data_IF_214484181228
#
_entry.id   IF_214484181228
#
_cell.length_a   1.000
_cell.length_b   1.000
_cell.length_c   1.000
_cell.angle_alpha   90.00
_cell.angle_beta   90.00
_cell.angle_gamma   90.00
#
_symmetry.space_group_name_H-M   'P 1'
#
loop_
_entity.id
_entity.type
_entity.pdbx_description
1 polymer ?
#
# COMPACT_ATOMS: atom_id res chain seq x y z
N UNK A 1 -2.81 -6.45 -41.90
CA UNK A 1 -1.88 -6.83 -40.09
C UNK A 1 -2.88 -6.28 -39.29
N UNK A 2 -4.11 -5.62 -38.70
CA UNK A 2 -4.56 -4.68 -38.07
C UNK A 2 -3.72 -5.01 -36.40
N UNK A 3 -3.09 -4.63 -35.54
CA UNK A 3 -2.80 -4.24 -34.00
C UNK A 3 -3.43 -3.78 -33.28
N UNK A 4 -4.58 -4.28 -32.61
CA UNK A 4 -5.38 -3.67 -31.12
C UNK A 4 -4.58 -3.78 -30.56
N UNK A 5 -3.80 -2.85 -30.26
CA UNK A 5 -3.12 -2.15 -28.90
C UNK A 5 -4.33 -2.50 -27.86
N UNK A 6 -4.39 -3.42 -27.10
CA UNK A 6 -5.13 -3.50 -25.97
C UNK A 6 -5.01 -2.58 -25.03
N UNK A 7 -5.40 -1.25 -24.69
CA UNK A 7 -5.26 -0.51 -23.68
C UNK A 7 -4.86 -1.31 -22.79
N UNK A 8 -3.35 -0.79 -21.69
CA UNK A 8 -3.62 -1.39 -20.10
C UNK A 8 -4.86 -1.22 -19.36
N UNK A 9 -5.10 -1.89 -18.87
CA UNK A 9 -6.29 -1.35 -18.18
C UNK A 9 -6.36 -0.99 -17.05
N UNK A 10 -6.40 0.10 -16.62
CA UNK A 10 -6.24 1.34 -15.42
C UNK A 10 -6.53 0.02 -14.26
N UNK A 11 -5.02 0.58 -13.07
CA UNK A 11 -5.67 -0.45 -12.11
C UNK A 11 -6.25 0.72 -10.85
N UNK A 12 -7.02 -0.16 -10.84
CA UNK A 12 -8.54 0.75 -9.45
C UNK A 12 -7.76 -0.07 -8.43
N UNK A 13 -8.49 1.30 -7.27
CA UNK A 13 -8.09 0.74 -5.67
C UNK A 13 -9.61 1.11 -5.21
N UNK A 14 -10.18 0.04 -4.60
CA UNK A 14 -11.38 0.29 -3.81
C UNK A 14 -10.79 0.28 -2.48
N UNK A 15 -11.56 0.96 -1.55
CA UNK A 15 -11.89 0.32 0.15
C UNK A 15 -13.40 0.74 0.34
N UNK A 16 -14.40 0.34 1.02
CA UNK A 16 -15.53 0.61 1.84
C UNK A 16 -16.26 1.17 0.50
N UNK A 17 -16.33 0.53 -0.44
CA UNK A 17 -16.83 0.74 -1.98
C UNK A 17 -16.77 2.32 -2.62
N UNK A 18 -15.69 2.74 -1.53
CA UNK A 18 -15.40 4.15 -2.17
C UNK A 18 -14.40 3.34 -3.56
N UNK A 19 -13.82 3.85 -4.92
CA UNK A 19 -13.23 3.59 -6.24
C UNK A 19 -12.45 4.72 -6.50
N UNK A 20 -11.08 4.59 -6.54
CA UNK A 20 -10.01 5.93 -7.31
C UNK A 20 -10.10 4.63 -8.31
N UNK A 21 -9.78 5.91 -9.62
CA UNK A 21 -9.59 4.84 -10.72
C UNK A 21 -8.30 6.05 -11.47
N UNK A 22 -7.31 4.95 -11.64
CA UNK A 22 -5.66 6.12 -11.96
C UNK A 22 -5.62 6.10 -13.38
N UNK A 23 -5.56 7.45 -13.85
CA UNK A 23 -5.77 7.17 -15.61
C UNK A 23 -4.29 6.57 -15.49
N UNK A 24 -4.36 5.35 -16.85
CA UNK A 24 -3.59 4.99 -17.68
C UNK A 24 -2.68 5.24 -18.45
N UNK A 25 -2.21 6.84 -18.32
CA UNK A 25 -0.87 7.20 -18.98
C UNK A 25 0.51 7.21 -18.96
N UNK A 26 0.88 7.09 -20.00
CA UNK A 26 1.67 7.40 -21.44
C UNK A 26 3.29 8.44 -20.64
N UNK A 27 3.08 8.51 -19.06
CA UNK A 27 4.80 9.28 -18.49
C UNK A 27 5.14 8.73 -17.22
N UNK A 28 6.76 8.68 -17.36
CA UNK A 28 7.20 7.89 -15.99
C UNK A 28 7.00 8.66 -14.99
N UNK A 29 6.61 7.56 -13.43
CA UNK A 29 6.31 8.43 -12.41
C UNK A 29 5.44 7.93 -11.42
N UNK A 30 5.29 8.60 -10.26
CA UNK A 30 4.23 8.02 -8.69
C UNK A 30 3.39 9.12 -9.41
N UNK A 31 2.01 8.88 -9.68
CA UNK A 31 0.75 9.72 -9.55
C UNK A 31 -0.11 10.00 -8.98
N UNK A 32 -0.68 10.33 -7.98
CA UNK A 32 -1.79 10.95 -7.32
C UNK A 32 -1.94 9.79 -5.94
N UNK A 33 -2.42 10.40 -5.46
CA UNK A 33 -2.54 9.79 -3.98
C UNK A 33 -4.36 9.84 -3.53
N UNK A 34 -4.72 9.05 -3.02
CA UNK A 34 -5.91 9.22 -2.46
C UNK A 34 -6.18 8.93 -0.64
N UNK A 35 -6.66 9.66 0.02
CA UNK A 35 -6.71 9.24 1.47
C UNK A 35 -8.40 9.25 2.14
N UNK A 36 -8.41 8.37 2.62
CA UNK A 36 -9.75 8.19 3.44
C UNK A 36 -9.45 9.00 4.72
N UNK A 37 -10.97 9.88 4.95
CA UNK A 37 -11.28 10.19 6.10
C UNK A 37 -13.08 9.95 6.57
N UNK A 38 -12.94 9.38 8.02
CA UNK A 38 -11.98 9.92 9.26
C UNK A 38 -11.10 9.41 9.13
N UNK A 39 -9.62 9.60 9.42
CA UNK A 39 -8.51 8.66 9.94
C UNK A 39 -8.85 8.21 11.54
N UNK A 40 -8.06 7.02 12.31
CA UNK A 40 -7.66 6.69 13.55
C UNK A 40 -6.79 6.92 14.40
N UNK A 41 -7.19 7.26 15.73
CA UNK A 41 -6.49 7.78 16.46
C UNK A 41 -6.22 6.57 17.42
N UNK A 42 -6.77 5.43 17.84
CA UNK A 42 -7.30 4.77 19.08
C UNK A 42 -8.17 3.75 19.06
N UNK A 43 -7.58 2.47 19.27
CA UNK A 43 -7.89 1.30 19.20
C UNK A 43 -7.61 0.09 18.23
N UNK A 44 -7.95 -0.44 17.76
CA UNK A 44 -7.65 -1.77 16.71
C UNK A 44 -8.86 -1.84 15.38
N UNK A 45 -7.85 -1.65 14.31
CA UNK A 45 -8.81 -1.69 12.91
C UNK A 45 -8.42 -2.59 11.80
N UNK A 46 -8.99 -2.35 10.85
CA UNK A 46 -8.77 -3.34 9.83
C UNK A 46 -9.72 -3.06 8.65
N UNK A 47 -8.72 -2.88 7.35
CA UNK A 47 -9.08 -1.82 5.94
C UNK A 47 -8.78 -2.94 5.04
N UNK A 48 -9.44 -3.06 4.37
CA UNK A 48 -9.19 -4.01 2.63
C UNK A 48 -9.48 -3.34 2.29
N UNK A 49 -8.34 -2.95 0.76
CA UNK A 49 -8.29 -2.69 -0.28
C UNK A 49 -8.24 -3.47 -1.69
N UNK A 50 -9.25 -3.37 -2.76
CA UNK A 50 -9.42 -4.46 -3.85
C UNK A 50 -8.85 -3.76 -4.96
N UNK A 51 -7.50 -4.20 -5.52
CA UNK A 51 -6.94 -3.92 -6.23
C UNK A 51 -6.94 -4.41 -7.77
N UNK A 52 -7.17 -3.72 -8.38
CA UNK A 52 -6.98 -4.63 -9.71
C UNK A 52 -5.77 -4.22 -11.17
N UNK A 53 -4.53 -5.06 -11.02
CA UNK A 53 -3.59 -4.78 -11.71
C UNK A 53 -2.62 -4.21 -10.95
N UNK A 54 -1.49 -3.82 -11.55
CA UNK A 54 -0.18 -3.82 -10.95
C UNK A 54 0.06 -1.98 -10.94
N UNK A 55 1.07 -1.34 -10.26
CA UNK A 55 1.64 -0.26 -10.23
C UNK A 55 0.71 0.44 -8.94
N UNK A 56 0.28 -0.36 -8.38
CA UNK A 56 -0.47 0.13 -7.18
C UNK A 56 0.17 -0.22 -6.11
N UNK A 57 -0.07 0.82 -4.86
CA UNK A 57 0.31 0.64 -3.41
C UNK A 57 -0.95 0.70 -2.69
N UNK A 58 -1.49 0.70 -1.88
CA UNK A 58 -2.29 0.54 -0.79
C UNK A 58 -1.46 0.89 0.53
N UNK A 59 -1.96 1.29 1.61
CA UNK A 59 -1.30 1.81 2.80
C UNK A 59 -2.23 2.50 3.81
N UNK A 60 -1.46 2.93 5.14
CA UNK A 60 -1.80 3.68 6.03
C UNK A 60 -1.03 4.62 6.66
N UNK A 61 -1.31 6.17 6.73
CA UNK A 61 -0.30 6.88 7.42
C UNK A 61 -1.01 8.40 8.08
N UNK A 62 -0.09 9.02 8.45
CA UNK A 62 -0.70 10.36 8.89
C UNK A 62 -1.45 10.86 8.06
N UNK A 63 -2.50 11.96 7.89
CA UNK A 63 -3.15 12.69 6.69
C UNK A 63 -2.13 13.57 5.80
N UNK A 64 -1.94 13.38 4.10
CA UNK A 64 -1.11 13.74 3.28
C UNK A 64 -1.72 15.00 2.82
N UNK A 65 -0.55 15.57 1.97
CA UNK A 65 -1.01 16.58 1.06
C UNK A 65 -1.01 15.99 -0.25
N UNK A 66 -1.30 16.92 -1.42
CA UNK A 66 -1.33 16.24 -2.99
C UNK A 66 0.08 16.36 -2.84
N UNK A 67 0.48 15.03 -4.05
CA UNK A 67 1.73 14.14 -4.05
C UNK A 67 2.16 13.19 -3.59
N UNK A 68 1.98 12.78 -2.43
CA UNK A 68 2.64 12.12 -1.32
C UNK A 68 1.53 10.72 -1.57
N UNK A 69 1.88 9.62 -1.50
CA UNK A 69 1.73 8.51 -1.15
C UNK A 69 1.96 7.38 -0.43
N UNK A 70 1.67 6.34 0.29
CA UNK A 70 1.80 5.62 1.52
C UNK A 70 3.37 4.91 0.97
N UNK A 71 3.88 5.24 2.45
CA UNK A 71 5.00 4.29 2.51
C UNK A 71 6.55 5.61 1.91
N UNK A 72 6.16 6.42 1.56
CA UNK A 72 6.76 7.50 0.94
C UNK A 72 8.01 8.15 2.05
N UNK A 73 6.99 8.55 3.14
CA UNK A 73 7.16 8.70 4.01
C UNK A 73 7.46 7.91 5.32
N UNK A 74 8.77 8.01 6.55
CA UNK A 74 8.54 7.33 7.81
C UNK A 74 7.22 7.23 8.48
N UNK A 75 6.85 7.89 8.54
CA UNK A 75 5.79 7.98 9.11
C UNK A 75 4.75 7.14 8.56
N UNK A 76 4.45 6.47 7.56
CA UNK A 76 3.70 6.29 6.85
C UNK A 76 4.46 4.84 6.30
N UNK A 77 2.84 3.98 5.98
CA UNK A 77 3.25 2.80 5.20
C UNK A 77 2.77 2.39 3.86
N UNK A 78 3.20 1.52 3.17
CA UNK A 78 2.37 1.12 2.27
C UNK A 78 3.03 0.39 1.50
N UNK A 79 2.21 -1.10 1.37
CA UNK A 79 2.48 -2.23 0.28
C UNK A 79 1.77 -2.47 -0.91
N UNK A 80 2.80 -2.28 -1.80
CA UNK A 80 2.81 -2.16 -3.09
C UNK A 80 3.70 -2.84 -3.99
N UNK A 81 2.82 -2.99 -5.33
CA UNK A 81 3.70 -3.83 -6.45
C UNK A 81 3.80 -2.39 -7.21
N UNK A 82 4.75 -1.48 -7.55
CA UNK A 82 5.05 -0.26 -7.98
C UNK A 82 6.89 -0.51 -8.11
N UNK A 83 7.50 -1.77 -8.07
CA UNK A 83 8.64 -1.77 -8.77
C UNK A 83 9.13 -2.41 -9.80
N UNK A 84 9.77 -2.52 -10.80
CA UNK A 84 10.19 -3.15 -11.93
C UNK A 84 10.15 -5.13 -11.64
N UNK A 85 10.74 -5.32 -10.57
CA UNK A 85 10.63 -6.75 -10.25
C UNK A 85 9.36 -7.90 -10.14
N UNK A 86 8.57 -7.13 -10.03
CA UNK A 86 7.16 -8.09 -9.76
C UNK A 86 7.69 -8.69 -8.23
N UNK A 87 7.48 -7.66 -7.18
CA UNK A 87 7.46 -8.13 -6.32
C UNK A 87 6.71 -7.45 -5.35
N UNK A 88 5.94 -7.78 -4.17
CA UNK A 88 4.92 -7.28 -3.40
C UNK A 88 6.13 -6.62 -2.20
N UNK A 89 6.36 -5.08 -2.13
CA UNK A 89 7.66 -4.44 -1.73
C UNK A 89 6.41 -3.67 -0.48
N UNK A 90 7.27 -4.06 1.20
CA UNK A 90 6.63 -2.84 2.14
C UNK A 90 7.26 -1.71 2.02
N UNK A 91 6.87 -0.56 2.25
CA UNK A 91 7.30 0.86 2.14
C UNK A 91 7.58 1.62 2.97
N UNK A 92 8.11 2.48 4.03
CA UNK A 92 8.03 3.34 5.20
C UNK A 92 9.91 4.42 5.38
N UNK A 93 9.63 4.75 3.47
CA UNK A 93 10.82 5.73 3.80
C UNK A 93 11.84 4.78 2.95
N UNK A 94 11.76 3.62 3.25
CA UNK A 94 12.77 2.02 2.39
C UNK A 94 11.69 1.31 1.96
N UNK A 95 12.27 0.14 1.05
CA UNK A 95 11.18 -0.72 0.50
C UNK A 95 12.24 -1.98 0.88
N UNK A 96 11.19 -2.74 1.24
CA UNK A 96 11.49 -4.25 1.54
C UNK A 96 10.60 -5.18 1.22
N UNK A 97 10.71 -6.41 0.37
CA UNK A 97 10.40 -7.18 -0.02
C UNK A 97 9.52 -8.35 1.05
N UNK A 98 8.86 -8.35 1.15
CA UNK A 98 7.82 -9.07 1.95
C UNK A 98 6.95 -9.86 1.69
N UNK A 99 6.22 -9.88 -0.07
CA UNK A 99 4.91 -10.69 -0.42
C UNK A 99 5.13 -10.72 -2.02
N UNK A 100 3.57 -11.43 -2.32
CA UNK A 100 4.17 -11.63 -3.39
C UNK A 100 3.19 -10.10 -4.35
N UNK A 101 3.99 -10.04 -5.70
CA UNK A 101 3.29 -9.12 -6.43
C UNK A 101 1.93 -9.31 -6.75
N UNK A 102 1.03 -8.10 -7.02
CA UNK A 102 -0.08 -8.13 -7.42
C UNK A 102 -0.79 -8.90 -8.51
N UNK A 103 -1.60 -9.18 -8.71
CA UNK A 103 -1.94 -10.03 -10.21
C UNK A 103 -2.32 -8.89 -11.36
N UNK A 104 -2.00 -9.04 -12.31
CA UNK A 104 -2.17 -8.38 -13.30
C UNK A 104 -3.75 -8.47 -13.96
N UNK A 105 -4.16 -10.08 -13.53
CA UNK A 105 -5.65 -10.49 -13.93
C UNK A 105 -6.56 -10.73 -13.06
N UNK A 106 -6.32 -10.61 -11.88
CA UNK A 106 -7.29 -10.71 -10.77
C UNK A 106 -7.23 -9.77 -9.96
N UNK A 107 -8.22 -9.51 -9.29
CA UNK A 107 -8.64 -8.67 -8.00
C UNK A 107 -7.87 -8.99 -7.18
N UNK A 108 -6.29 -8.25 -6.57
CA UNK A 108 -5.85 -8.48 -5.19
C UNK A 108 -6.50 -7.76 -4.30
N UNK A 109 -6.72 -8.45 -3.03
CA UNK A 109 -7.12 -7.78 -1.40
C UNK A 109 -5.95 -7.91 -0.95
N UNK A 110 -5.84 -6.56 -0.80
CA UNK A 110 -4.39 -6.24 0.28
C UNK A 110 -5.30 -5.57 2.12
N UNK A 111 -5.65 -5.90 2.69
CA UNK A 111 -5.08 -5.86 4.04
C UNK A 111 -4.83 -4.69 5.07
N UNK A 112 -5.24 -4.52 6.04
CA UNK A 112 -4.36 -3.54 7.02
C UNK A 112 -4.39 -3.60 8.44
N UNK A 113 -4.21 -4.08 9.12
CA UNK A 113 -4.74 -4.42 10.37
C UNK A 113 -4.02 -3.49 11.19
N UNK A 114 -4.36 -2.31 12.20
CA UNK A 114 -3.38 -1.75 13.17
C UNK A 114 -4.47 -1.69 14.64
N UNK A 115 -3.04 -2.14 15.64
CA UNK A 115 -3.48 -1.78 16.89
C UNK A 115 -2.22 -0.73 17.54
N UNK A 116 -3.49 0.44 17.71
CA UNK A 116 -2.84 1.98 17.74
C UNK A 116 -2.12 2.05 19.72
N UNK A 117 -3.01 1.12 20.67
CA UNK A 117 -2.57 0.50 21.56
C UNK A 117 -1.08 0.15 22.11
N UNK A 118 -0.34 -1.11 20.94
CA UNK A 118 0.67 -1.81 20.93
C UNK A 118 1.60 -1.01 19.78
N UNK A 119 0.81 -0.21 19.24
CA UNK A 119 1.67 0.69 17.90
C UNK A 119 1.76 -0.34 16.57
N UNK A 120 1.69 -1.24 16.75
CA UNK A 120 1.36 -2.62 15.90
C UNK A 120 0.79 -2.54 14.27
N UNK A 121 1.20 -3.00 13.47
CA UNK A 121 0.51 -3.05 11.90
C UNK A 121 0.90 -4.49 11.49
N UNK A 122 0.00 -4.78 10.80
CA UNK A 122 0.32 -6.41 10.02
C UNK A 122 -0.53 -6.15 8.63
N UNK A 123 -0.20 -6.79 7.38
CA UNK A 123 -0.51 -6.59 6.10
C UNK A 123 -0.92 -7.74 5.82
N UNK A 124 -2.03 -8.12 5.08
CA UNK A 124 -2.31 -9.06 4.62
C UNK A 124 -2.29 -9.09 2.77
N UNK A 125 -2.20 -10.42 2.24
CA UNK A 125 -2.34 -10.40 0.67
C UNK A 125 -3.16 -11.38 0.51
N UNK A 126 -4.27 -11.57 -0.06
CA UNK A 126 -4.96 -11.84 -0.54
C UNK A 126 -6.09 -13.29 0.43
N UNK A 127 -6.17 -12.37 1.70
CA UNK A 127 -6.43 -13.23 3.13
C UNK A 127 -4.94 -13.70 3.89
N UNK A 128 -3.99 -14.13 2.88
CA UNK A 128 -2.74 -14.22 3.92
C UNK A 128 -2.04 -13.09 4.34
N UNK A 129 -1.65 -13.51 6.21
CA UNK A 129 -0.54 -12.43 6.60
C UNK A 129 0.53 -12.44 6.45
N UNK A 130 1.14 -11.58 5.85
CA UNK A 130 2.44 -11.20 5.27
C UNK A 130 3.81 -11.59 6.80
N UNK A 131 4.91 -11.43 6.82
CA UNK A 131 6.00 -11.89 7.33
C UNK A 131 6.42 -10.35 7.89
N UNK A 132 6.64 -10.99 9.38
CA UNK A 132 7.19 -9.57 9.91
C UNK A 132 8.86 -8.75 9.25
N UNK A 133 8.78 -7.86 9.13
CA UNK A 133 10.05 -7.79 8.55
C UNK A 133 10.99 -6.49 8.87
N UNK A 134 10.52 -6.34 10.00
CA UNK A 134 11.70 -5.33 11.21
C UNK A 134 11.45 -3.67 10.72
N UNK A 135 11.05 -3.57 10.08
CA UNK A 135 10.28 -2.25 9.76
C UNK A 135 9.80 -1.80 11.10
N UNK A 136 10.58 -0.44 11.62
CA UNK A 136 10.11 0.55 12.48
C UNK A 136 10.01 1.88 12.49
N UNK A 137 9.30 3.07 12.33
CA UNK A 137 9.78 4.19 12.53
C UNK A 137 10.99 4.19 14.03
N UNK A 138 10.68 3.58 15.01
CA UNK A 138 11.28 3.54 16.30
C UNK A 138 12.55 2.95 16.15
N UNK A 139 13.23 2.27 15.32
CA UNK A 139 14.06 1.04 15.22
C UNK A 139 14.33 0.11 15.91
N UNK A 140 13.29 -0.79 16.41
CA UNK A 140 13.66 -1.90 16.56
C UNK A 140 12.66 -3.27 16.10
N UNK A 141 12.91 -4.30 15.41
CA UNK A 141 12.28 -5.30 14.92
C UNK A 141 11.18 -6.00 15.61
N UNK A 142 10.35 -6.42 15.57
CA UNK A 142 9.85 -7.53 16.26
C UNK A 142 9.86 -9.18 15.80
N UNK A 143 9.69 -10.15 16.88
CA UNK A 143 9.54 -11.53 16.71
C UNK A 143 8.83 -12.30 17.36
N UNK A 144 7.96 -12.66 16.76
CA UNK A 144 7.12 -13.95 16.94
C UNK A 144 5.55 -13.69 16.37
N UNK A 145 4.47 -13.69 16.67
CA UNK A 145 2.96 -13.56 16.00
C UNK A 145 2.74 -12.02 15.68
N UNK A 146 3.68 -11.38 14.98
CA UNK A 146 4.49 -10.10 15.11
C UNK A 146 3.97 -8.96 14.10
N UNK A 147 3.54 -8.29 14.24
CA UNK A 147 3.45 -7.24 13.26
C UNK A 147 4.33 -7.04 12.22
N UNK A 148 3.58 -7.35 11.30
CA UNK A 148 4.98 -6.66 9.64
C UNK A 148 5.35 -5.67 10.24
N UNK A 149 5.12 -4.51 10.78
CA UNK A 149 6.15 -3.58 11.08
C UNK A 149 5.12 -2.46 12.33
N UNK A 150 5.94 -1.47 13.45
CA UNK A 150 5.66 -0.82 13.77
C UNK A 150 5.30 0.97 13.46
N UNK A 151 4.23 0.94 14.45
CA UNK A 151 3.32 2.66 13.98
C UNK A 151 3.78 3.22 14.85
N UNK A 152 3.98 4.69 14.49
CA UNK A 152 4.55 5.97 15.38
C UNK A 152 3.48 6.36 16.58
N UNK A 153 3.94 6.33 17.19
CA UNK A 153 2.79 6.41 18.46
C UNK A 153 2.17 7.98 18.55
N UNK A 154 0.97 8.25 18.74
CA UNK A 154 0.28 9.70 18.85
C UNK A 154 0.07 10.36 17.85
N UNK A 155 -0.18 9.33 16.15
CA UNK A 155 -0.66 9.82 15.06
C UNK A 155 -1.94 9.46 14.64
N UNK A 156 -2.80 9.91 13.99
CA UNK A 156 -3.54 9.57 13.65
C UNK A 156 -3.11 9.17 11.76
N UNK A 157 -4.00 7.35 11.66
CA UNK A 157 -3.91 6.62 10.71
C UNK A 157 -4.90 6.57 9.95
N UNK A 158 -4.75 7.13 8.29
CA UNK A 158 -5.63 7.53 7.47
C UNK A 158 -5.57 6.01 6.24
N UNK A 159 -6.42 5.72 5.93
CA UNK A 159 -6.23 4.71 5.05
C UNK A 159 -5.89 5.31 3.57
N UNK A 160 -5.43 4.95 2.70
CA UNK A 160 -4.74 5.40 1.49
C UNK A 160 -4.51 4.39 0.59
N UNK A 161 -4.33 5.24 -0.95
CA UNK A 161 -4.30 4.30 -2.02
C UNK A 161 -2.92 5.50 -2.63
N UNK A 162 -2.59 4.80 -3.67
CA UNK A 162 -1.56 5.47 -4.56
C UNK A 162 -1.24 4.58 -5.62
N UNK A 163 -0.45 5.16 -6.82
CA UNK A 163 -0.41 4.52 -8.33
C UNK A 163 0.59 5.35 -8.55
N UNK A 164 2.07 4.44 -8.78
CA UNK A 164 3.13 4.45 -9.64
C UNK A 164 3.37 3.09 -10.37
N UNK A 165 4.04 3.42 -11.39
CA UNK A 165 4.92 2.73 -12.43
C UNK A 165 6.11 3.06 -12.66
N UNK A 166 7.47 2.38 -12.38
CA UNK A 166 8.72 2.75 -13.20
C UNK A 166 8.56 2.30 -14.46
N UNK A 167 9.22 3.24 -15.44
CA UNK A 167 9.04 2.56 -16.49
C UNK A 167 10.09 1.08 -16.57
N UNK A 168 9.81 -0.05 -17.18
CA UNK A 168 11.13 -0.95 -17.75
C UNK A 168 11.80 -0.25 -18.86
N UNK A 169 13.35 0.24 -18.01
CA UNK A 169 14.26 0.62 -19.02
C UNK A 169 14.98 -0.42 -20.43
#
# INVERSE_FOLDING_TARGET
VGYTLALPVPPQLSMGGAKVTFAPNVNDGIYGGATAYPGVYGGKYYFEFAVSGKCAIAGVGPKFDAGSFPGFDEDSFGYGDISLDDEGLLYNGAAVSIGPAFSKTQETIIGFAIDTETNSMWVSHDGAWLPATGLSPVGNPARGTNPTARLKPQLEYHPMAGYGCPNPR
#
